data_IF_312165328395
#
_entry.id   IF_312165328395
#
_cell.length_a   1.000
_cell.length_b   1.000
_cell.length_c   1.000
_cell.angle_alpha   90.00
_cell.angle_beta   90.00
_cell.angle_gamma   90.00
#
_symmetry.space_group_name_H-M   'P 1'
#
loop_
_entity.id
_entity.type
_entity.pdbx_description
1 polymer ?
#
# COMPACT_ATOMS: atom_id res chain seq x y z
N UNK A 1 4.78 -2.53 -14.73
CA UNK A 1 5.35 -3.69 -13.91
C UNK A 1 5.40 -3.12 -12.48
N UNK A 2 5.02 -3.67 -11.43
CA UNK A 2 4.70 -3.31 -10.09
C UNK A 2 5.96 -3.48 -9.14
N UNK A 3 6.93 -2.29 -9.85
CA UNK A 3 8.37 -2.15 -8.80
C UNK A 3 8.26 -2.36 -7.56
N UNK A 4 7.54 -1.88 -7.17
CA UNK A 4 7.68 -1.17 -5.02
C UNK A 4 7.16 -2.69 -4.55
N UNK A 5 6.26 -3.71 -5.77
CA UNK A 5 5.96 -4.65 -4.80
C UNK A 5 6.97 -5.90 -5.31
N UNK A 6 7.67 -6.27 -6.15
CA UNK A 6 8.04 -7.13 -7.02
C UNK A 6 9.56 -7.34 -6.67
N UNK A 7 9.78 -5.91 -6.81
CA UNK A 7 11.48 -5.43 -7.46
C UNK A 7 12.14 -4.92 -6.10
N UNK A 8 11.82 -5.39 -4.70
CA UNK A 8 12.21 -4.67 -3.70
C UNK A 8 13.33 -5.42 -3.28
N UNK A 9 14.55 -5.21 -2.77
CA UNK A 9 15.86 -6.33 -2.94
C UNK A 9 15.15 -6.72 -1.29
N UNK A 10 14.24 -6.10 -0.26
CA UNK A 10 13.91 -6.74 0.69
C UNK A 10 12.59 -7.00 1.12
N UNK A 11 12.05 -7.49 2.37
CA UNK A 11 10.69 -7.00 2.55
C UNK A 11 10.93 -6.17 3.49
N UNK A 12 9.53 -5.48 3.02
CA UNK A 12 9.16 -4.28 4.02
C UNK A 12 8.67 -4.54 5.19
N UNK A 13 8.75 -4.17 6.34
CA UNK A 13 8.43 -4.19 7.52
C UNK A 13 7.39 -3.35 7.59
N UNK A 14 5.89 -4.73 8.21
CA UNK A 14 4.62 -4.49 8.26
C UNK A 14 3.90 -4.37 9.29
N UNK A 15 4.70 -4.70 10.55
CA UNK A 15 4.35 -4.36 11.78
C UNK A 15 4.25 -2.83 12.00
N UNK A 16 4.09 -1.58 11.67
CA UNK A 16 3.11 -0.54 12.11
C UNK A 16 1.97 -0.43 11.29
N UNK A 17 1.73 -1.75 10.09
CA UNK A 17 0.51 -1.01 9.15
C UNK A 17 -0.62 -2.69 9.46
N UNK A 18 -0.28 -3.45 10.66
CA UNK A 18 -1.08 -4.70 11.00
C UNK A 18 -2.26 -4.01 11.84
N UNK A 19 -2.24 -2.96 12.48
CA UNK A 19 -3.60 -2.56 13.26
C UNK A 19 -4.37 -2.14 12.81
N UNK A 20 -4.03 -1.29 11.15
CA UNK A 20 -4.86 -0.48 10.58
C UNK A 20 -5.43 -1.36 9.00
N UNK A 21 -5.50 -3.11 9.80
CA UNK A 21 -5.99 -4.10 8.54
C UNK A 21 -4.78 -4.76 7.20
N UNK A 22 -4.09 -3.49 7.28
CA UNK A 22 -3.13 -3.82 5.77
C UNK A 22 -2.32 -5.44 5.95
N UNK A 23 -2.65 -6.04 4.96
CA UNK A 23 -1.92 -8.17 5.39
C UNK A 23 -1.02 -7.62 3.91
N UNK A 24 -0.50 -6.67 3.00
CA UNK A 24 0.24 -6.99 1.69
C UNK A 24 0.80 -5.40 1.50
N UNK A 25 1.94 -5.52 0.89
CA UNK A 25 2.93 -4.26 0.65
C UNK A 25 2.21 -3.26 -0.50
N UNK A 26 1.24 -4.18 -1.35
CA UNK A 26 0.16 -3.74 -2.27
C UNK A 26 -0.82 -2.82 -1.87
N UNK A 27 -1.49 -3.38 -1.04
CA UNK A 27 -2.91 -2.53 -0.21
C UNK A 27 -1.81 -1.49 1.00
N UNK A 28 -0.75 -1.38 1.34
CA UNK A 28 0.43 -0.66 1.56
C UNK A 28 0.18 0.90 0.58
N UNK A 29 0.38 0.48 -0.22
CA UNK A 29 1.00 1.36 -1.62
C UNK A 29 -0.11 1.68 -2.03
N UNK A 30 -1.61 0.98 -1.70
CA UNK A 30 -2.67 1.52 -1.99
C UNK A 30 -3.47 2.64 -1.48
N UNK A 31 -3.43 1.80 0.11
CA UNK A 31 -3.66 2.92 1.05
C UNK A 31 -3.00 4.38 1.23
N UNK A 32 -1.73 4.55 0.86
CA UNK A 32 -0.76 5.40 1.11
C UNK A 32 -1.23 6.64 -0.35
N UNK A 33 -1.77 5.94 -1.42
CA UNK A 33 -2.01 6.98 -2.32
C UNK A 33 -3.49 7.49 -1.82
N UNK A 34 -4.37 6.65 -1.58
CA UNK A 34 -5.87 7.53 -1.07
C UNK A 34 -5.90 8.46 -0.06
N UNK A 35 -5.03 8.20 0.84
CA UNK A 35 -4.77 8.42 2.08
C UNK A 35 -4.37 9.99 1.65
N UNK A 36 -4.38 10.76 1.14
CA UNK A 36 -3.76 11.72 0.30
C UNK A 36 -5.29 12.76 0.43
N UNK A 37 -5.80 13.85 0.79
CA UNK A 37 -6.91 14.28 0.90
C UNK A 37 -7.21 14.83 -0.61
N UNK A 38 -5.84 15.44 -1.36
CA UNK A 38 -5.80 15.44 -2.80
C UNK A 38 -6.38 14.64 -3.68
N UNK A 39 -5.97 13.40 -3.59
CA UNK A 39 -6.51 12.13 -4.11
C UNK A 39 -8.28 11.68 -4.09
N UNK A 40 -8.79 11.92 -5.67
CA UNK A 40 -9.89 11.58 -5.45
C UNK A 40 -10.73 9.80 -5.35
N UNK A 41 -9.35 9.36 -5.69
CA UNK A 41 -9.43 7.99 -6.53
C UNK A 41 -8.07 7.23 -6.76
N UNK A 42 -8.51 5.68 -6.85
CA UNK A 42 -6.49 5.02 -7.20
C UNK A 42 -7.48 4.02 -8.21
N UNK A 43 -7.01 4.02 -9.68
CA UNK A 43 -7.17 2.93 -10.17
C UNK A 43 -5.98 1.84 -10.50
N UNK A 44 -5.92 1.10 -9.72
CA UNK A 44 -5.18 -0.50 -9.93
C UNK A 44 -5.12 -0.97 -10.75
N UNK A 45 -4.17 -1.58 -11.75
CA UNK A 45 -4.42 -2.36 -12.70
C UNK A 45 -3.74 -4.14 -12.44
N UNK A 46 -4.42 -4.96 -12.82
CA UNK A 46 -3.91 -5.80 -12.45
C UNK A 46 -4.47 -7.40 -13.64
N UNK A 47 -3.62 -8.45 -13.99
CA UNK A 47 -3.93 -9.29 -15.37
C UNK A 47 -4.81 -10.34 -13.68
N UNK A 48 -4.17 -10.32 -12.84
CA UNK A 48 -4.36 -11.69 -12.04
C UNK A 48 -5.85 -11.15 -10.95
N UNK A 49 -6.81 -12.05 -11.13
CA UNK A 49 -8.45 -12.20 -10.73
C UNK A 49 -8.11 -11.64 -9.21
N UNK A 50 -7.56 -12.69 -8.43
CA UNK A 50 -7.01 -12.99 -7.06
C UNK A 50 -6.53 -11.72 -6.57
N UNK A 51 -5.93 -10.33 -7.39
CA UNK A 51 -5.26 -9.29 -7.28
C UNK A 51 -6.40 -8.08 -6.93
N UNK A 52 -7.64 -8.34 -7.54
CA UNK A 52 -8.83 -7.40 -7.79
C UNK A 52 -9.43 -7.01 -6.05
N UNK A 53 -9.69 -8.35 -5.72
CA UNK A 53 -10.02 -8.46 -3.82
C UNK A 53 -9.08 -7.83 -3.03
N UNK A 54 -7.90 -8.02 -3.13
CA UNK A 54 -6.70 -7.40 -2.64
C UNK A 54 -6.45 -6.08 -2.53
N UNK A 55 -6.55 -5.80 -3.80
CA UNK A 55 -6.49 -4.12 -4.63
C UNK A 55 -7.62 -3.36 -3.51
N UNK A 56 -9.15 -3.82 -3.76
CA UNK A 56 -10.08 -3.09 -3.10
C UNK A 56 -10.15 -3.46 -1.89
N UNK A 57 -9.46 -4.66 -1.02
CA UNK A 57 -9.40 -4.41 0.69
C UNK A 57 -8.54 -2.97 0.77
N UNK A 58 -7.83 -2.40 0.24
CA UNK A 58 -7.00 -1.17 0.71
C UNK A 58 -8.28 0.47 0.45
N UNK A 59 -9.38 0.04 -0.05
CA UNK A 59 -10.37 0.79 0.22
C UNK A 59 -11.01 1.06 1.19
N UNK A 60 -11.35 0.04 2.02
CA UNK A 60 -12.09 -0.30 3.03
C UNK A 60 -11.38 0.15 4.41
N UNK A 61 -9.78 0.58 4.43
CA UNK A 61 -9.26 0.31 6.23
C UNK A 61 -9.15 1.35 6.35
N UNK A 62 -9.93 2.90 5.92
CA UNK A 62 -9.97 4.00 6.21
C UNK A 62 -8.68 4.85 5.48
N UNK A 63 -8.58 6.56 5.49
CA UNK A 63 -7.57 6.61 5.69
C UNK A 63 -6.29 6.31 6.56
N UNK A 64 -4.99 6.18 5.91
CA UNK A 64 -3.70 6.22 6.91
C UNK A 64 -3.29 7.80 7.88
N UNK A 65 -3.27 7.53 8.90
CA UNK A 65 -2.39 8.36 9.27
C UNK A 65 -1.22 9.41 8.52
N UNK A 66 -0.64 10.75 8.81
CA UNK A 66 0.17 11.33 7.96
C UNK A 66 1.29 10.38 8.32
N UNK A 67 1.89 9.96 10.02
CA UNK A 67 2.78 9.40 10.11
C UNK A 67 3.32 8.11 9.00
N UNK A 68 2.11 7.45 9.18
CA UNK A 68 1.89 6.08 8.33
C UNK A 68 2.36 5.96 7.37
N UNK A 69 1.45 7.65 6.80
CA UNK A 69 1.76 7.81 5.09
C UNK A 69 3.12 7.92 5.08
N UNK A 70 3.68 8.73 5.84
CA UNK A 70 5.50 9.02 5.54
C UNK A 70 6.17 7.70 5.91
N UNK A 71 5.64 6.77 6.60
CA UNK A 71 6.31 5.90 7.34
C UNK A 71 6.34 4.58 6.14
N UNK A 72 5.54 4.26 5.16
CA UNK A 72 5.23 3.56 4.04
C UNK A 72 6.58 3.86 2.60
N UNK A 73 6.43 5.34 2.45
CA UNK A 73 7.18 5.82 1.82
C UNK A 73 8.84 5.74 1.92
N UNK A 74 9.11 6.06 3.11
CA UNK A 74 10.35 5.67 3.75
C UNK A 74 10.90 4.20 3.81
N UNK A 75 10.17 3.41 4.47
CA UNK A 75 10.30 1.94 4.37
C UNK A 75 10.33 1.54 2.36
N UNK A 76 9.30 2.25 1.79
CA UNK A 76 9.24 1.47 0.27
C UNK A 76 11.15 2.04 0.01
N UNK A 77 11.16 3.51 0.30
CA UNK A 77 13.13 3.89 0.23
C UNK A 77 14.01 2.92 0.12
N UNK A 78 13.95 2.88 1.39
CA UNK A 78 14.68 1.54 1.94
C UNK A 78 14.22 0.18 1.10
N UNK A 79 13.68 -0.63 1.04
CA UNK A 79 13.36 -1.69 0.50
C UNK A 79 14.09 -1.61 -1.49
N UNK A 80 14.19 -0.48 -1.92
CA UNK A 80 14.40 -0.90 -3.06
C UNK A 80 15.86 -0.75 -3.44
#
# INVERSE_FOLDING_TARGET
>A
KGRYVTGLKQSPDMTPLAEFGVETWAQALLAWVISDHRITSAIPATSRPERILENAKAGSMGHLPSELREYVRKETEKCL
#
